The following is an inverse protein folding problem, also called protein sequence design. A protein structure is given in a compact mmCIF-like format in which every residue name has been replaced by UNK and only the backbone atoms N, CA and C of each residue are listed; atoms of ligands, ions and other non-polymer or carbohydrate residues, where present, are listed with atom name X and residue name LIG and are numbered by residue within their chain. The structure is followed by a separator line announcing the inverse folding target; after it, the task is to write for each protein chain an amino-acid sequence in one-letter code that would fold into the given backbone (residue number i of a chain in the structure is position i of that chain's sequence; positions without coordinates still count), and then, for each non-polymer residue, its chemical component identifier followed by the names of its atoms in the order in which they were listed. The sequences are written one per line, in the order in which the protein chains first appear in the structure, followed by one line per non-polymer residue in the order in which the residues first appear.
data_IF_077307059804
#
_entry.id   IF_077307059804
#
_cell.length_a   1.000
_cell.length_b   1.000
_cell.length_c   1.000
_cell.angle_alpha   90.00
_cell.angle_beta   90.00
_cell.angle_gamma   90.00
#
_symmetry.space_group_name_H-M   'P 1'
#
loop_
_entity.id
_entity.type
_entity.pdbx_description
1 polymer ?
#
# COMPACT_ATOMS: atom_id res chain seq x y z
N UNK A 1 -30.87 -16.03 17.49
CA UNK A 1 -29.14 -16.31 16.67
C UNK A 1 -28.79 -14.77 16.59
N UNK A 2 -27.56 -14.22 17.49
CA UNK A 2 -27.27 -13.14 17.21
C UNK A 2 -26.62 -12.91 16.06
N UNK A 3 -27.00 -11.80 15.48
CA UNK A 3 -26.34 -11.13 14.70
C UNK A 3 -24.75 -10.70 15.47
N UNK A 4 -23.85 -11.16 15.08
CA UNK A 4 -22.31 -10.78 15.49
C UNK A 4 -22.30 -9.39 13.86
N UNK A 5 -22.33 -8.16 14.75
CA UNK A 5 -21.92 -7.05 13.72
C UNK A 5 -20.44 -6.90 13.84
N UNK A 6 -19.79 -7.63 12.31
CA UNK A 6 -18.75 -7.42 11.60
C UNK A 6 -18.34 -6.21 11.87
N UNK A 7 -17.33 -5.38 12.55
CA UNK A 7 -17.15 -4.18 12.19
C UNK A 7 -15.45 -4.43 11.52
N UNK A 8 -15.19 -3.62 10.45
CA UNK A 8 -14.63 -3.58 9.76
C UNK A 8 -14.77 -4.20 7.91
N UNK A 9 -13.52 -4.42 7.20
CA UNK A 9 -13.87 -4.43 5.89
C UNK A 9 -13.80 -5.95 5.85
N UNK A 10 -14.48 -6.77 4.93
CA UNK A 10 -14.43 -8.27 4.97
C UNK A 10 -14.75 -8.64 3.22
N UNK A 11 -14.38 -9.59 2.64
CA UNK A 11 -14.54 -10.74 1.36
C UNK A 11 -16.00 -11.55 1.23
N UNK A 12 -16.48 -11.86 0.33
CA UNK A 12 -17.07 -12.75 0.01
C UNK A 12 -16.70 -13.98 1.25
N UNK A 13 -15.58 -14.79 1.52
CA UNK A 13 -15.53 -15.81 2.21
C UNK A 13 -14.91 -15.20 3.45
N UNK A 14 -15.87 -13.89 3.80
CA UNK A 14 -15.72 -13.36 5.22
C UNK A 14 -14.23 -12.98 5.99
N UNK A 15 -12.76 -12.93 4.88
CA UNK A 15 -11.92 -12.87 5.55
C UNK A 15 -12.13 -11.30 5.97
N UNK A 16 -11.24 -10.90 7.21
CA UNK A 16 -10.72 -9.66 7.43
C UNK A 16 -9.75 -9.09 6.72
N UNK A 17 -9.96 -7.95 6.06
CA UNK A 17 -8.95 -7.27 5.01
C UNK A 17 -8.34 -6.23 6.35
N UNK A 18 -7.76 -6.33 7.04
CA UNK A 18 -6.81 -5.45 7.60
C UNK A 18 -5.15 -4.29 7.41
N UNK A 19 -4.97 -5.03 6.06
CA UNK A 19 -3.59 -4.96 5.53
C UNK A 19 -4.11 -4.57 4.46
N UNK A 20 -2.91 -3.79 3.93
CA UNK A 20 -2.86 -2.57 2.40
C UNK A 20 -1.36 -2.46 1.89
N UNK A 21 -1.45 -3.25 0.70
CA UNK A 21 -0.09 -3.31 -0.14
C UNK A 21 0.14 -2.18 -0.77
N UNK A 22 0.91 -1.00 -1.16
CA UNK A 22 0.85 -0.30 -1.87
C UNK A 22 2.92 -0.22 -2.58
N UNK A 23 2.60 -0.44 -4.05
CA UNK A 23 3.75 -0.65 -4.84
C UNK A 23 4.10 1.10 -5.13
N UNK A 24 5.25 1.64 -4.39
CA UNK A 24 5.26 3.20 -4.42
C UNK A 24 6.51 3.35 -5.40
N UNK A 25 6.84 2.20 -6.28
CA UNK A 25 7.49 2.27 -7.41
C UNK A 25 7.63 1.16 -8.26
N UNK A 26 7.72 1.16 -9.07
CA UNK A 26 8.09 -0.28 -10.15
C UNK A 26 9.46 -0.79 -10.76
N UNK A 27 10.89 0.32 -10.16
CA UNK A 27 11.98 0.44 -10.63
C UNK A 27 12.34 -0.39 -9.36
N UNK A 28 13.61 -1.26 -9.95
CA UNK A 28 14.33 -2.17 -8.94
C UNK A 28 16.42 -2.29 -9.35
N UNK A 29 16.83 -2.16 -8.51
CA UNK A 29 18.20 -2.39 -8.56
C UNK A 29 18.69 -3.54 -9.00
N UNK A 30 18.14 -4.67 -8.72
CA UNK A 30 18.27 -5.79 -8.84
C UNK A 30 17.68 -6.27 -10.00
N UNK A 31 18.03 -7.50 -10.74
CA UNK A 31 17.27 -7.73 -11.95
C UNK A 31 17.25 -9.20 -11.76
N UNK A 32 16.46 -9.99 -10.90
CA UNK A 32 16.16 -11.37 -10.10
C UNK A 32 15.64 -11.82 -11.44
N UNK A 33 16.10 -13.31 -11.40
CA UNK A 33 15.34 -14.41 -12.75
C UNK A 33 13.75 -14.26 -12.35
N UNK A 34 13.94 -14.83 -11.41
CA UNK A 34 12.20 -15.10 -10.68
C UNK A 34 11.26 -13.50 -10.97
N UNK A 35 11.65 -12.47 -10.78
CA UNK A 35 11.15 -11.56 -10.81
C UNK A 35 10.78 -10.63 -11.80
N UNK A 36 12.04 -10.42 -12.67
CA UNK A 36 11.95 -9.61 -14.34
C UNK A 36 11.40 -10.11 -14.92
N UNK A 37 10.92 -11.43 -15.15
CA UNK A 37 10.44 -11.79 -16.48
C UNK A 37 8.93 -11.53 -16.57
N UNK A 38 8.83 -10.68 -15.51
CA UNK A 38 7.06 -10.82 -16.34
C UNK A 38 6.78 -9.29 -15.71
N UNK A 39 7.95 -8.52 -15.79
CA UNK A 39 7.89 -6.79 -14.33
C UNK A 39 8.22 -5.69 -15.46
N UNK A 40 9.13 -5.76 -16.58
CA UNK A 40 9.36 -4.74 -16.97
C UNK A 40 8.05 -3.68 -17.84
N UNK A 41 7.11 -3.67 -17.31
CA UNK A 41 7.08 -1.89 -17.62
C UNK A 41 7.63 -0.91 -16.41
N UNK A 42 7.77 0.19 -17.21
CA UNK A 42 8.56 1.29 -16.62
C UNK A 42 7.81 2.45 -16.85
N UNK A 43 6.89 2.18 -15.93
CA UNK A 43 5.70 3.69 -15.98
C UNK A 43 6.39 4.71 -16.21
N UNK A 44 6.02 5.51 -16.60
CA UNK A 44 6.14 7.29 -16.52
C UNK A 44 5.93 7.49 -15.37
N UNK A 45 6.86 8.16 -14.81
CA UNK A 45 6.42 8.93 -13.27
C UNK A 45 5.47 9.69 -13.72
N UNK A 46 4.51 10.29 -13.85
CA UNK A 46 2.87 10.36 -14.33
C UNK A 46 1.87 9.18 -13.92
N UNK A 47 2.57 8.44 -14.04
CA UNK A 47 0.86 6.96 -13.70
C UNK A 47 1.38 6.05 -12.81
N UNK A 48 2.31 7.08 -11.70
CA UNK A 48 2.65 6.53 -10.29
C UNK A 48 2.12 7.10 -9.33
N UNK A 49 1.29 7.02 -8.62
CA UNK A 49 0.52 8.26 -7.22
C UNK A 49 1.86 8.70 -6.95
N UNK A 50 0.99 10.18 -6.54
CA UNK A 50 2.02 11.10 -5.70
C UNK A 50 1.97 10.22 -4.40
N UNK A 51 2.89 10.94 -3.51
CA UNK A 51 2.69 10.60 -2.12
C UNK A 51 1.40 11.28 -1.39
N UNK A 52 0.92 12.61 -1.40
CA UNK A 52 -0.61 12.95 -1.13
C UNK A 52 -1.81 12.10 -1.85
N UNK A 53 -2.02 11.51 -2.85
CA UNK A 53 -2.61 10.39 -3.38
C UNK A 53 -2.91 9.15 -2.39
N UNK A 54 -1.60 8.74 -2.36
CA UNK A 54 -1.42 7.57 -1.58
C UNK A 54 -1.77 7.58 -0.16
N UNK A 55 -1.49 9.09 0.34
CA UNK A 55 -1.44 9.19 1.91
C UNK A 55 -3.33 9.79 2.02
N UNK A 56 -3.78 10.25 1.21
CA UNK A 56 -5.22 10.04 0.92
C UNK A 56 -5.86 8.70 0.97
N UNK A 57 -5.34 8.06 0.46
CA UNK A 57 -5.83 6.40 0.06
C UNK A 57 -5.77 5.64 1.43
N UNK A 58 -4.78 5.91 1.96
CA UNK A 58 -4.32 5.42 2.96
C UNK A 58 -5.33 5.81 4.16
N UNK A 59 -5.71 7.41 4.51
CA UNK A 59 -6.78 7.64 5.55
C UNK A 59 -8.16 7.78 4.96
N UNK A 60 -8.40 6.89 3.44
CA UNK A 60 -9.87 6.07 3.71
C UNK A 60 -9.60 4.90 3.96
N UNK A 61 -8.76 4.12 3.62
CA UNK A 61 -8.48 3.01 3.95
C UNK A 61 -8.99 2.29 5.51
N UNK A 62 -8.04 3.12 6.34
CA UNK A 62 -8.38 3.59 7.69
C UNK A 62 -9.88 3.06 8.15
N UNK A 63 -9.82 4.70 7.89
CA UNK A 63 -11.72 4.58 8.33
C UNK A 63 -12.60 3.55 7.60
N UNK A 64 -12.01 2.60 6.98
CA UNK A 64 -12.84 1.11 6.66
C UNK A 64 -12.12 -0.14 7.51
N UNK A 65 -11.34 0.23 8.49
CA UNK A 65 -10.76 -0.44 9.13
C UNK A 65 -9.21 -1.03 8.99
N UNK A 66 -8.63 -1.14 7.93
CA UNK A 66 -7.03 -0.85 7.71
C UNK A 66 -6.62 -0.72 8.62
N UNK A 67 -5.64 -1.44 9.34
CA UNK A 67 -4.50 -0.88 10.36
C UNK A 67 -3.11 -1.08 10.31
N UNK A 68 -2.79 -2.04 8.71
CA UNK A 68 -1.25 -1.97 8.44
C UNK A 68 -1.27 -1.87 7.00
N UNK A 69 -0.25 -1.15 6.72
CA UNK A 69 0.27 -0.42 5.27
C UNK A 69 1.93 -1.12 4.89
N UNK A 70 1.85 -1.83 4.22
CA UNK A 70 2.81 -2.56 3.60
C UNK A 70 3.13 -1.92 2.30
N UNK A 71 4.53 -0.68 2.41
CA UNK A 71 5.22 -0.18 1.13
C UNK A 71 5.79 -1.03 0.72
N UNK A 72 6.07 -1.29 -1.03
CA UNK A 72 6.70 -2.41 -1.75
C UNK A 72 6.86 -1.80 -2.67
N UNK A 73 6.98 -2.61 -4.10
CA UNK A 73 7.19 -1.63 -5.46
C UNK A 73 8.25 -2.66 -6.23
N UNK A 74 9.15 -2.32 -7.09
CA UNK A 74 10.54 -2.66 -7.37
C UNK A 74 11.52 -2.75 -5.90
N UNK A 75 12.01 -1.90 -5.81
CA UNK A 75 13.04 -1.62 -4.60
C UNK A 75 12.25 -0.32 -3.89
N UNK A 76 11.81 -0.20 -3.26
CA UNK A 76 11.32 1.14 -2.77
C UNK A 76 12.26 1.95 -1.91
N UNK A 77 13.42 1.81 -1.62
CA UNK A 77 14.12 3.05 -0.83
C UNK A 77 15.04 3.25 -2.15
N UNK A 78 14.40 2.94 -3.45
CA UNK A 78 15.07 4.13 -4.57
C UNK A 78 14.24 5.01 -4.59
N UNK A 79 12.98 5.08 -4.03
CA UNK A 79 11.89 6.45 -3.73
C UNK A 79 12.56 7.54 -3.12
N UNK A 80 13.27 8.65 -3.89
CA UNK A 80 13.63 9.68 -3.06
C UNK A 80 12.90 9.80 -1.62
N UNK A 81 12.14 10.32 -1.80
CA UNK A 81 11.00 10.84 -1.08
C UNK A 81 10.34 9.74 -0.14
N UNK A 82 10.41 8.77 -0.06
CA UNK A 82 10.13 7.75 0.67
C UNK A 82 10.17 7.68 2.25
N UNK A 83 10.88 8.21 2.85
CA UNK A 83 10.80 8.59 4.27
C UNK A 83 9.84 9.85 4.64
N UNK A 84 9.47 10.68 3.91
CA UNK A 84 8.75 11.38 3.58
C UNK A 84 7.52 11.18 3.78
N UNK A 85 7.20 10.30 2.74
CA UNK A 85 5.82 9.55 2.68
C UNK A 85 5.58 8.63 4.23
N UNK A 86 6.63 7.51 4.90
CA UNK A 86 6.30 6.78 5.42
C UNK A 86 6.15 7.65 6.97
N UNK A 87 6.90 8.75 7.26
CA UNK A 87 6.17 9.98 7.84
C UNK A 87 5.05 10.14 7.88
N UNK A 88 4.40 11.02 6.77
CA UNK A 88 3.04 11.15 6.50
C UNK A 88 2.30 10.10 7.06
N UNK A 89 2.39 8.93 7.03
CA UNK A 89 1.80 7.71 6.95
C UNK A 89 1.36 7.17 8.63
N UNK A 90 2.19 7.58 8.87
CA UNK A 90 2.51 7.37 10.62
C UNK A 90 2.11 8.52 11.27
N UNK A 91 1.15 9.13 10.73
CA UNK A 91 0.26 10.13 11.69
C UNK A 91 -0.95 10.13 11.35
N UNK A 92 -1.51 9.04 10.02
CA UNK A 92 -3.04 8.73 9.58
C UNK A 92 -3.38 7.92 11.15
N UNK A 93 -4.13 8.50 11.80
CA UNK A 93 -5.03 7.46 12.89
C UNK A 93 -5.71 6.26 12.37
N UNK A 94 -5.52 5.16 13.25
CA UNK A 94 -5.43 3.98 12.80
C UNK A 94 -4.51 2.92 12.39
N UNK A 95 -3.62 3.85 11.71
CA UNK A 95 -2.58 2.99 11.24
C UNK A 95 -1.52 2.57 12.46
N UNK A 96 -1.32 1.52 12.76
CA UNK A 96 -0.05 0.76 13.55
C UNK A 96 1.47 0.42 12.82
#
# INVERSE_FOLDING_TARGET
MKERKMTGLFDSWQRQINYLRISVCDHCNLNCVYCSESSRINLPRSEILSNEEIQRLVQVAASMGINKVRLTGGEPLLKSDLSKLVRALSQVEGID
#
